data_IF_991328022994
#
_entry.id   IF_991328022994
#
_cell.length_a   1.000
_cell.length_b   1.000
_cell.length_c   1.000
_cell.angle_alpha   90.00
_cell.angle_beta   90.00
_cell.angle_gamma   90.00
#
_symmetry.space_group_name_H-M   'P 1'
#
loop_
_entity.id
_entity.type
_entity.pdbx_description
1 polymer ?
#
# COMPACT_ATOMS: atom_id res chain seq x y z
N UNK A 1 3.18 6.37 -33.16
CA UNK A 1 2.15 7.08 -32.32
C UNK A 1 2.09 6.27 -30.85
N UNK A 2 1.99 4.76 -31.17
CA UNK A 2 2.39 3.61 -29.98
C UNK A 2 3.28 4.23 -28.85
N UNK A 3 4.30 4.64 -29.07
CA UNK A 3 5.48 4.75 -27.90
C UNK A 3 5.02 6.19 -27.10
N UNK A 4 4.30 7.23 -27.72
CA UNK A 4 3.88 8.38 -27.09
C UNK A 4 2.75 7.70 -25.75
N UNK A 5 1.59 7.36 -26.49
CA UNK A 5 0.81 6.70 -25.29
C UNK A 5 1.13 6.10 -23.85
N UNK A 6 2.39 5.18 -24.52
CA UNK A 6 2.92 4.19 -23.58
C UNK A 6 4.04 5.48 -22.32
N UNK A 7 4.66 5.88 -23.31
CA UNK A 7 5.58 7.49 -22.16
C UNK A 7 4.54 7.97 -21.73
N UNK A 8 3.37 8.80 -21.81
CA UNK A 8 2.34 9.26 -20.83
C UNK A 8 1.78 8.61 -19.61
N UNK A 9 1.34 7.46 -20.01
CA UNK A 9 1.25 6.42 -19.29
C UNK A 9 1.83 6.19 -18.00
N UNK A 10 3.34 6.04 -18.72
CA UNK A 10 4.49 5.76 -17.06
C UNK A 10 4.29 7.25 -16.99
N UNK A 11 4.55 8.35 -17.46
CA UNK A 11 4.90 9.39 -16.83
C UNK A 11 3.98 10.02 -15.69
N UNK A 12 2.58 9.82 -16.45
CA UNK A 12 1.11 10.33 -15.24
C UNK A 12 1.09 9.10 -13.92
N UNK A 13 1.70 8.22 -13.90
CA UNK A 13 1.30 7.12 -12.97
C UNK A 13 2.90 7.89 -12.14
N UNK A 14 3.94 8.31 -13.08
CA UNK A 14 5.26 8.50 -11.81
C UNK A 14 5.13 10.09 -11.39
N UNK A 15 4.27 10.98 -12.14
CA UNK A 15 3.63 12.38 -11.71
C UNK A 15 2.68 11.91 -10.58
N UNK A 16 1.94 10.99 -10.76
CA UNK A 16 0.76 11.08 -9.14
C UNK A 16 1.82 9.93 -8.49
N UNK A 17 2.27 9.44 -8.54
CA UNK A 17 3.20 9.05 -7.17
C UNK A 17 3.70 10.26 -6.80
N UNK A 18 4.67 10.91 -7.00
CA UNK A 18 5.22 12.28 -6.86
C UNK A 18 4.21 13.64 -6.22
N UNK A 19 3.08 13.57 -6.89
CA UNK A 19 1.78 14.34 -6.39
C UNK A 19 1.96 13.67 -4.88
N UNK A 20 1.41 12.73 -4.41
CA UNK A 20 0.94 11.93 -3.55
C UNK A 20 2.25 12.34 -2.63
N UNK A 21 3.77 12.25 -2.84
CA UNK A 21 4.70 12.11 -1.79
C UNK A 21 4.77 13.66 -1.93
N UNK A 22 4.38 14.98 -2.47
CA UNK A 22 4.39 16.14 -2.07
C UNK A 22 3.27 16.30 -1.59
N UNK A 23 2.19 16.05 -0.91
CA UNK A 23 1.36 16.33 -0.56
C UNK A 23 1.78 16.62 1.51
N UNK A 24 1.56 18.17 1.70
CA UNK A 24 1.90 18.17 3.18
C UNK A 24 2.28 17.37 4.27
N UNK A 25 0.86 16.35 4.32
CA UNK A 25 1.00 14.64 4.99
C UNK A 25 1.44 13.82 5.06
N UNK A 26 1.74 13.46 3.17
CA UNK A 26 2.07 11.93 3.08
C UNK A 26 3.97 11.86 3.63
N UNK A 27 5.15 12.93 3.56
CA UNK A 27 5.95 13.01 4.32
C UNK A 27 6.14 12.70 5.66
N UNK A 28 5.03 13.12 6.12
CA UNK A 28 5.05 13.77 8.06
C UNK A 28 4.03 12.09 8.23
N UNK A 29 3.21 11.48 7.73
CA UNK A 29 2.84 10.21 8.03
C UNK A 29 4.34 8.98 7.96
N UNK A 30 4.29 9.07 6.52
CA UNK A 30 5.91 8.52 6.70
C UNK A 30 6.88 8.37 7.78
N UNK A 31 7.28 9.68 7.88
CA UNK A 31 8.25 9.55 9.01
C UNK A 31 7.33 9.37 10.37
N UNK A 32 6.08 10.03 10.56
CA UNK A 32 5.59 9.47 12.05
C UNK A 32 5.04 7.88 11.63
N UNK A 33 4.97 6.84 11.04
CA UNK A 33 4.74 5.58 10.94
C UNK A 33 6.31 5.07 10.43
N UNK A 34 7.47 6.14 10.11
CA UNK A 34 8.82 5.80 10.03
C UNK A 34 9.21 5.73 11.78
N UNK A 35 9.29 6.99 12.41
CA UNK A 35 9.42 7.21 14.05
C UNK A 35 8.65 5.80 14.80
N UNK A 36 7.64 5.99 14.75
CA UNK A 36 6.86 4.57 14.98
C UNK A 36 7.34 3.41 14.87
N UNK A 37 7.73 3.34 13.95
CA UNK A 37 8.48 1.87 13.52
C UNK A 37 9.70 1.49 14.37
N UNK A 38 10.46 3.05 14.45
CA UNK A 38 11.92 3.07 15.42
C UNK A 38 11.45 3.04 16.79
N UNK A 39 10.15 3.03 17.18
CA UNK A 39 10.37 3.54 18.57
C UNK A 39 9.27 2.36 18.81
N UNK A 40 8.44 0.98 17.96
CA UNK A 40 8.39 -0.15 18.67
C UNK A 40 8.84 -0.54 19.24
N UNK A 41 8.12 -0.16 20.33
CA UNK A 41 7.98 -0.69 21.73
C UNK A 41 7.56 -2.43 21.15
N UNK A 42 8.42 -3.48 22.01
CA UNK A 42 8.59 -5.14 21.84
C UNK A 42 6.90 -5.71 21.45
N UNK A 43 6.33 -5.22 21.78
CA UNK A 43 4.80 -5.60 21.25
C UNK A 43 4.18 -5.60 20.15
N UNK A 44 4.39 -4.75 18.80
CA UNK A 44 4.11 -5.31 17.48
C UNK A 44 4.84 -6.01 16.94
N UNK A 45 6.35 -6.12 17.24
CA UNK A 45 6.25 -7.05 16.30
C UNK A 45 6.61 -8.95 17.00
N UNK A 46 5.32 -9.06 18.29
CA UNK A 46 5.30 -10.54 18.42
C UNK A 46 3.79 -10.89 17.22
N UNK A 47 3.20 -9.89 16.44
CA UNK A 47 2.22 -10.39 16.31
C UNK A 47 2.46 -9.95 14.53
N UNK A 48 3.77 -9.43 14.07
CA UNK A 48 4.42 -8.92 13.00
C UNK A 48 3.79 -10.43 11.75
N UNK A 49 4.46 -11.46 12.37
CA UNK A 49 4.72 -12.00 10.82
C UNK A 49 3.17 -12.85 10.91
N UNK A 50 2.81 -12.77 11.98
CA UNK A 50 1.14 -13.61 11.82
C UNK A 50 -0.05 -12.58 10.63
N UNK A 51 0.21 -11.23 10.94
CA UNK A 51 -0.19 -9.99 10.33
C UNK A 51 0.23 -10.08 9.15
N UNK A 52 1.75 -10.20 8.46
CA UNK A 52 2.19 -10.19 7.44
C UNK A 52 2.10 -11.91 6.53
N UNK A 53 1.15 -12.75 7.07
CA UNK A 53 0.63 -14.21 6.63
C UNK A 53 -0.45 -13.80 6.43
N UNK A 54 -1.08 -12.80 7.01
CA UNK A 54 -2.62 -12.62 6.97
C UNK A 54 -3.15 -11.97 5.62
N UNK A 55 -2.09 -11.10 5.69
CA UNK A 55 -2.23 -10.08 4.95
C UNK A 55 -1.95 -10.71 2.82
N UNK A 56 -2.87 -10.08 1.96
CA UNK A 56 -2.84 -10.45 0.70
C UNK A 56 -1.39 -10.05 0.08
N UNK A 57 -0.60 -10.99 -0.60
CA UNK A 57 0.41 -10.81 -1.53
C UNK A 57 0.59 -9.44 -2.06
N UNK A 58 -0.52 -8.63 -2.64
CA UNK A 58 -1.19 -8.03 -3.49
C UNK A 58 -0.48 -6.56 -2.47
N UNK A 59 -1.13 -6.77 -1.33
CA UNK A 59 -0.48 -5.36 -0.36
C UNK A 59 1.28 -5.10 -0.21
N UNK A 60 1.10 -3.97 -0.52
CA UNK A 60 2.81 -3.39 -0.27
C UNK A 60 3.07 -2.54 0.78
N UNK A 61 1.86 -2.15 0.86
CA UNK A 61 1.99 -0.91 2.42
C UNK A 61 2.24 -1.34 3.56
N UNK A 62 3.27 -0.76 4.21
CA UNK A 62 3.54 -0.91 5.65
C UNK A 62 4.23 -2.64 6.07
N UNK A 63 4.53 -3.12 5.08
CA UNK A 63 5.42 -4.58 5.26
C UNK A 63 6.81 -4.38 5.11
N UNK A 64 7.61 -5.22 5.65
CA UNK A 64 8.76 -5.01 5.64
C UNK A 64 9.41 -6.12 4.33
N UNK A 65 10.62 -4.87 3.63
CA UNK A 65 11.14 -5.40 2.35
C UNK A 65 10.00 -4.96 1.53
N UNK A 66 8.83 -4.44 1.14
CA UNK A 66 8.03 -4.29 0.13
C UNK A 66 7.96 -2.73 0.47
N UNK A 67 7.79 -2.22 -0.72
CA UNK A 67 7.53 -0.64 -0.57
C UNK A 67 6.49 0.03 -1.91
N UNK A 68 6.04 1.27 -1.89
CA UNK A 68 4.94 1.66 -3.38
C UNK A 68 6.06 1.50 -4.95
N UNK A 69 7.20 1.22 -4.88
CA UNK A 69 7.67 0.55 -6.39
C UNK A 69 6.66 -1.00 -6.45
N UNK A 70 6.87 -1.63 -5.50
CA UNK A 70 5.80 -3.18 -5.87
C UNK A 70 4.42 -2.48 -6.66
N UNK A 71 3.68 -1.52 -5.97
CA UNK A 71 3.06 -1.39 -6.64
C UNK A 71 2.27 -0.80 -7.90
N UNK A 72 3.83 0.51 -7.79
CA UNK A 72 3.82 0.54 -9.10
C UNK A 72 4.44 0.02 -10.17
N UNK A 73 5.05 -1.49 -10.10
CA UNK A 73 5.73 -2.17 -10.85
C UNK A 73 4.54 -3.03 -11.49
N UNK A 74 3.66 -3.43 -10.67
CA UNK A 74 2.27 -3.93 -10.95
C UNK A 74 1.54 -3.26 -12.02
N UNK A 75 1.26 -1.85 -11.50
CA UNK A 75 0.78 -0.86 -12.31
C UNK A 75 1.32 -1.22 -14.25
N UNK A 76 2.44 -1.04 -13.95
CA UNK A 76 3.47 -0.98 -15.25
C UNK A 76 3.15 -2.34 -16.23
N UNK A 77 2.79 -2.90 -15.37
CA UNK A 77 2.87 -4.70 -16.37
C UNK A 77 1.49 -4.20 -17.03
N UNK A 78 0.55 -3.90 -15.98
CA UNK A 78 -0.90 -4.12 -16.35
C UNK A 78 -0.76 -3.27 -17.76
N UNK A 79 -0.31 -1.77 -17.23
CA UNK A 79 0.01 -0.92 -19.00
C UNK A 79 0.21 -1.46 -19.62
N UNK A 80 1.40 -2.20 -19.84
CA UNK A 80 2.28 -2.95 -20.88
C UNK A 80 1.35 -4.41 -21.43
N UNK A 81 0.65 -4.82 -20.48
CA UNK A 81 -0.41 -6.43 -21.39
C UNK A 81 -1.33 -5.58 -21.61
N UNK A 82 -2.08 -4.56 -21.76
CA UNK A 82 -3.01 -3.33 -22.34
C UNK A 82 -2.61 -3.41 -23.67
N UNK A 83 -1.11 -2.74 -23.83
CA UNK A 83 -0.30 -2.19 -25.23
C UNK A 83 -0.54 -3.53 -25.73
N UNK A 84 -0.10 -4.51 -25.63
CA UNK A 84 0.38 -5.55 -26.33
C UNK A 84 -0.87 -6.49 -27.20
N UNK A 85 -1.97 -6.54 -25.97
CA UNK A 85 -3.18 -7.27 -26.52
C UNK A 85 -4.26 -6.57 -26.77
N UNK A 86 -3.99 -5.21 -26.57
CA UNK A 86 -5.22 -3.96 -27.13
C UNK A 86 -6.75 -4.37 -26.18
N UNK A 87 -6.35 -4.83 -24.96
CA UNK A 87 -7.43 -4.64 -24.02
C UNK A 87 -7.75 -3.03 -23.38
N UNK A 88 -8.95 -3.11 -23.30
CA UNK A 88 -9.16 -1.02 -22.15
C UNK A 88 -9.22 -1.96 -20.95
N UNK A 89 -8.25 -1.30 -19.99
CA UNK A 89 -9.05 -1.32 -18.38
C UNK A 89 -8.95 0.11 -17.72
N UNK A 90 -9.81 -0.12 -16.82
CA UNK A 90 -10.63 1.33 -16.22
C UNK A 90 -9.93 0.94 -14.54
N UNK A 91 -9.28 1.34 -14.27
CA UNK A 91 -8.51 1.62 -12.85
C UNK A 91 -9.44 2.76 -11.83
N UNK A 92 -9.45 2.13 -11.07
CA UNK A 92 -10.75 2.93 -9.33
C UNK A 92 -9.45 2.69 -8.53
N UNK A 93 -8.90 4.05 -8.11
CA UNK A 93 -8.43 4.15 -7.03
C UNK A 93 -9.41 4.76 -5.37
N UNK A 94 -8.65 4.18 -4.39
CA UNK A 94 -9.38 4.48 -3.32
C UNK A 94 -8.54 5.43 -2.30
N UNK A 95 -9.54 6.76 -1.82
CA UNK A 95 -8.56 7.84 -1.33
C UNK A 95 -8.40 7.74 0.29
N UNK A 96 -7.59 7.37 0.52
CA UNK A 96 -7.15 6.77 2.12
C UNK A 96 -6.49 7.90 3.14
N UNK A 97 -6.92 9.42 2.40
CA UNK A 97 -6.03 9.98 3.21
C UNK A 97 -6.94 10.47 4.43
N UNK A 98 -7.85 10.17 4.99
CA UNK A 98 -8.54 10.12 6.29
C UNK A 98 -8.96 8.45 7.03
N UNK A 99 -8.03 7.48 6.26
CA UNK A 99 -8.52 6.38 6.98
C UNK A 99 -8.19 5.77 8.26
N UNK A 100 -7.62 6.39 8.91
CA UNK A 100 -6.97 6.63 10.15
C UNK A 100 -7.93 7.07 10.95
N UNK A 101 -8.59 8.07 10.82
CA UNK A 101 -9.65 9.01 11.49
C UNK A 101 -11.05 8.58 11.73
N UNK A 102 -10.86 7.05 10.94
CA UNK A 102 -12.10 6.28 10.84
C UNK A 102 -12.03 5.25 11.15
N UNK A 103 -11.15 4.72 11.43
CA UNK A 103 -10.81 3.20 11.93
C UNK A 103 -12.39 3.02 13.30
N UNK A 104 -13.11 1.98 13.22
CA UNK A 104 -13.55 1.66 14.27
C UNK A 104 -12.81 0.77 15.03
N UNK A 105 -12.95 0.75 16.48
CA UNK A 105 -11.60 0.15 17.27
C UNK A 105 -12.59 -1.27 17.15
N UNK A 106 -13.37 -1.64 17.23
CA UNK A 106 -14.38 -2.65 18.17
C UNK A 106 -14.39 -3.51 16.62
N UNK A 107 -14.60 -3.26 15.23
CA UNK A 107 -14.33 -4.42 14.07
C UNK A 107 -12.96 -4.26 13.87
N UNK A 108 -11.77 -3.39 14.03
CA UNK A 108 -10.49 -4.06 14.13
C UNK A 108 -10.14 -4.94 15.17
N UNK A 109 -10.59 -4.96 16.08
CA UNK A 109 -9.95 -6.10 17.09
C UNK A 109 -10.96 -7.38 16.53
N UNK A 110 -11.99 -7.43 16.37
CA UNK A 110 -12.79 -8.40 15.76
C UNK A 110 -12.06 -9.42 14.36
N UNK A 111 -11.21 -8.03 13.46
CA UNK A 111 -10.24 -8.66 12.41
C UNK A 111 -8.97 -9.49 13.18
N UNK A 112 -8.42 -8.79 13.88
CA UNK A 112 -7.17 -9.05 14.71
C UNK A 112 -7.42 -10.36 15.28
N UNK A 113 -8.39 -10.66 16.06
CA UNK A 113 -8.89 -11.76 16.62
C UNK A 113 -9.37 -13.13 15.75
N UNK A 114 -9.57 -13.12 14.80
CA UNK A 114 -9.88 -13.55 13.68
C UNK A 114 -8.90 -14.37 13.19
N UNK A 115 -7.27 -14.32 13.26
CA UNK A 115 -6.40 -14.90 12.91
C UNK A 115 -5.09 -14.77 13.71
N UNK A 116 -4.88 -13.96 15.08
CA UNK A 116 -4.16 -13.75 15.94
C UNK A 116 -4.27 -15.27 16.81
N UNK A 117 -5.25 -15.56 16.67
CA UNK A 117 -5.69 -16.93 18.16
C UNK A 117 -5.14 -15.94 19.69
N UNK A 118 -5.54 -16.59 20.80
CA UNK A 118 -5.72 -16.76 22.18
C UNK A 118 -3.81 -16.84 21.95
N UNK A 119 -3.02 -16.06 22.61
CA UNK A 119 -2.17 -15.82 23.29
C UNK A 119 -1.60 -17.28 24.03
N UNK A 120 -0.63 -18.33 23.31
CA UNK A 120 -0.38 -19.73 23.67
C UNK A 120 0.51 -18.62 25.15
N UNK A 121 0.31 -18.16 26.20
CA UNK A 121 1.06 -18.08 27.46
C UNK A 121 1.93 -19.40 28.21
#
# INVERSE_FOLDING_TARGET
>A
MRKRTLEKASSFLDERATEIERLLDGPQMFKAVHLLQRRQHSKLTRISDKVDDFLPPSQSGFRRGRSTADVIWGYRWLVAKCQRYKYVIEILGIDLSRAFDTIRREKLLSVLYSFLGTDNV
#
